data_IF_508953078159
#
_entry.id   IF_508953078159
#
_cell.length_a   1.000
_cell.length_b   1.000
_cell.length_c   1.000
_cell.angle_alpha   90.00
_cell.angle_beta   90.00
_cell.angle_gamma   90.00
#
_symmetry.space_group_name_H-M   'P 1'
#
loop_
_entity.id
_entity.type
_entity.pdbx_description
1 polymer ?
#
# COMPACT_ATOMS: atom_id res chain seq x y z
N UNK A 1 -12.98 26.78 5.66
CA UNK A 1 -10.95 27.23 6.24
C UNK A 1 -10.49 25.64 6.44
N UNK A 2 -9.49 25.18 5.53
CA UNK A 2 -8.33 24.32 5.55
C UNK A 2 -7.42 25.16 6.17
N UNK A 3 -6.64 24.16 7.29
CA UNK A 3 -5.43 24.92 7.63
C UNK A 3 -4.70 23.72 6.93
N UNK A 4 -3.39 24.14 5.56
CA UNK A 4 -2.41 23.38 5.51
C UNK A 4 -1.55 23.66 6.98
N UNK A 5 -1.55 22.07 7.57
CA UNK A 5 -0.66 21.73 8.48
C UNK A 5 1.48 22.11 7.83
N UNK A 6 1.88 23.19 7.99
CA UNK A 6 3.11 23.07 7.63
C UNK A 6 4.20 21.94 8.30
N UNK A 7 4.55 21.22 6.94
CA UNK A 7 5.66 20.49 7.62
C UNK A 7 6.81 20.96 8.52
N UNK A 8 7.21 20.99 9.54
CA UNK A 8 8.33 21.47 9.94
C UNK A 8 9.18 20.10 9.54
N UNK A 9 10.52 21.07 8.94
CA UNK A 9 12.06 20.67 8.10
C UNK A 9 12.35 20.44 9.71
N UNK A 10 13.08 19.44 9.72
CA UNK A 10 13.94 18.88 11.03
C UNK A 10 14.80 19.40 10.54
N UNK A 11 14.86 20.75 11.80
CA UNK A 11 16.54 21.59 11.49
C UNK A 11 17.83 20.68 11.99
N UNK A 12 18.57 20.60 11.67
CA UNK A 12 19.84 19.85 11.77
C UNK A 12 20.43 20.68 12.76
N UNK A 13 20.99 20.07 13.58
CA UNK A 13 21.92 21.19 14.64
C UNK A 13 22.68 21.77 14.40
N UNK A 14 23.39 23.07 14.53
CA UNK A 14 24.12 24.13 14.06
C UNK A 14 25.18 23.47 14.00
N UNK A 15 25.79 23.27 14.91
CA UNK A 15 27.37 22.35 15.35
C UNK A 15 27.63 21.30 14.38
N UNK A 16 26.99 20.65 13.40
CA UNK A 16 27.26 19.60 12.32
C UNK A 16 27.02 19.95 11.27
N UNK A 17 26.42 21.08 10.88
CA UNK A 17 26.18 21.75 9.20
C UNK A 17 27.33 22.09 8.92
N UNK A 18 28.57 20.90 8.37
CA UNK A 18 29.45 21.72 7.54
C UNK A 18 28.89 21.43 6.06
N UNK A 19 29.75 22.75 5.64
CA UNK A 19 29.18 22.65 3.80
C UNK A 19 29.58 21.59 2.98
N UNK A 20 29.07 21.30 1.91
CA UNK A 20 28.90 20.06 1.26
C UNK A 20 30.33 20.87 0.10
N UNK A 21 30.64 21.72 0.04
CA UNK A 21 31.67 22.20 -0.91
C UNK A 21 33.10 21.98 0.10
N UNK A 22 33.05 22.14 1.40
CA UNK A 22 34.26 21.90 2.20
C UNK A 22 34.18 20.33 2.13
N UNK A 23 33.57 19.68 2.75
CA UNK A 23 33.14 18.37 2.64
C UNK A 23 33.78 17.46 1.15
N UNK A 24 34.19 18.13 0.16
CA UNK A 24 34.12 17.68 -1.39
C UNK A 24 35.42 18.38 -1.47
N UNK A 25 36.37 19.21 -0.59
CA UNK A 25 37.23 19.50 -0.58
C UNK A 25 37.33 20.90 -1.43
N UNK A 26 36.58 21.05 -2.26
CA UNK A 26 37.28 22.45 -3.61
C UNK A 26 36.94 24.16 -2.06
N UNK A 27 36.39 24.07 -1.31
CA UNK A 27 36.92 25.00 -0.15
C UNK A 27 37.71 24.87 0.77
N UNK A 28 38.03 25.18 1.99
CA UNK A 28 38.78 24.68 3.12
C UNK A 28 38.15 24.49 4.16
N UNK A 29 36.76 25.67 4.54
CA UNK A 29 35.99 25.85 5.31
C UNK A 29 34.58 26.60 5.19
N UNK A 30 33.28 26.10 5.33
CA UNK A 30 32.48 27.06 5.76
C UNK A 30 31.39 26.21 6.27
N UNK A 31 30.21 26.81 6.95
CA UNK A 31 29.01 26.15 7.52
C UNK A 31 28.03 26.08 6.80
N UNK A 32 27.08 25.28 6.61
CA UNK A 32 25.61 25.55 6.19
C UNK A 32 24.58 26.09 6.39
N UNK A 33 24.26 26.94 6.44
CA UNK A 33 23.16 27.80 7.42
C UNK A 33 22.05 27.44 6.57
N UNK A 34 21.72 27.36 5.14
CA UNK A 34 20.56 27.05 4.66
C UNK A 34 20.02 25.66 4.69
N UNK A 35 20.72 25.19 5.59
CA UNK A 35 20.37 23.34 5.80
C UNK A 35 20.30 22.34 4.51
N UNK A 36 21.28 22.84 3.65
CA UNK A 36 21.88 21.67 2.56
C UNK A 36 20.78 22.23 0.99
N UNK A 37 19.96 23.70 0.90
CA UNK A 37 19.20 24.15 0.19
C UNK A 37 20.31 25.29 -1.02
N UNK A 38 21.15 23.67 -1.18
CA UNK A 38 22.41 24.56 -2.42
C UNK A 38 22.51 24.73 -3.40
N UNK A 39 20.77 24.88 -3.90
CA UNK A 39 20.17 26.00 -4.96
C UNK A 39 19.93 27.49 -4.49
N UNK A 40 19.81 27.60 -3.67
CA UNK A 40 19.28 29.23 -2.96
C UNK A 40 20.53 29.39 -1.95
N UNK A 41 21.99 29.06 -1.93
CA UNK A 41 23.11 29.71 -1.41
C UNK A 41 23.74 30.31 -2.17
N UNK A 42 24.30 31.45 -2.15
CA UNK A 42 24.60 32.28 -3.22
C UNK A 42 26.46 31.72 -2.94
N UNK A 43 27.34 30.96 -2.41
CA UNK A 43 28.29 30.15 -2.67
C UNK A 43 28.19 29.08 -3.68
N UNK A 44 26.97 28.56 -3.57
CA UNK A 44 27.04 27.11 -4.57
C UNK A 44 26.55 28.25 -6.07
N UNK A 45 26.39 28.69 -5.90
CA UNK A 45 26.16 29.87 -7.29
C UNK A 45 27.19 30.37 -7.62
N UNK A 46 27.74 31.21 -6.92
CA UNK A 46 29.34 31.92 -7.03
C UNK A 46 29.96 30.28 -7.74
N UNK A 47 30.08 29.26 -7.39
CA UNK A 47 31.34 27.99 -7.06
C UNK A 47 30.81 27.69 -8.99
N UNK A 48 29.51 27.47 -8.84
CA UNK A 48 28.76 27.12 -10.24
C UNK A 48 29.29 27.99 -11.84
N UNK A 49 29.17 29.66 -11.24
CA UNK A 49 29.30 30.39 -12.16
C UNK A 49 30.89 30.43 -12.29
N UNK A 50 31.81 30.38 -11.40
CA UNK A 50 33.15 30.79 -11.41
C UNK A 50 33.29 32.01 -12.42
N UNK A 51 34.53 32.61 -12.00
CA UNK A 51 35.11 33.79 -12.09
C UNK A 51 35.04 34.62 -13.71
N UNK A 52 34.12 35.77 -13.01
CA UNK A 52 33.74 36.69 -14.23
C UNK A 52 34.55 38.14 -13.40
N UNK A 53 35.45 38.20 -13.83
CA UNK A 53 36.11 39.63 -12.60
C UNK A 53 35.16 40.27 -12.86
N UNK A 54 34.59 40.93 -11.65
CA UNK A 54 33.43 42.39 -12.06
C UNK A 54 33.40 42.75 -12.92
N UNK A 55 32.06 42.89 -13.79
CA UNK A 55 30.86 43.71 -13.94
C UNK A 55 29.56 43.25 -13.77
N UNK A 56 28.57 44.14 -13.26
CA UNK A 56 27.26 43.79 -12.83
C UNK A 56 25.98 44.65 -14.00
N UNK A 57 26.68 43.51 -15.49
CA UNK A 57 25.99 43.95 -16.56
C UNK A 57 25.29 43.04 -17.25
N UNK A 58 23.50 42.20 -17.29
CA UNK A 58 23.09 41.79 -17.65
C UNK A 58 23.54 40.92 -18.95
N UNK A 59 23.83 39.69 -18.79
CA UNK A 59 24.04 38.18 -19.00
C UNK A 59 22.52 38.16 -19.51
N UNK A 60 22.29 37.03 -20.82
CA UNK A 60 21.13 36.66 -21.09
C UNK A 60 21.15 35.48 -20.54
N UNK A 61 20.13 34.79 -20.30
CA UNK A 61 20.03 33.40 -19.56
C UNK A 61 20.74 32.55 -20.41
N UNK A 62 21.54 31.41 -20.13
CA UNK A 62 22.42 30.49 -21.67
C UNK A 62 21.14 29.99 -22.28
N UNK A 63 21.25 30.03 -23.30
CA UNK A 63 20.57 29.33 -24.25
C UNK A 63 20.52 27.89 -23.77
N UNK A 64 19.22 26.98 -23.59
CA UNK A 64 19.06 25.24 -23.20
C UNK A 64 19.66 24.45 -23.48
N UNK A 65 19.96 24.33 -25.17
CA UNK A 65 21.17 23.75 -25.82
C UNK A 65 22.33 23.58 -25.27
N UNK A 66 22.69 25.05 -24.35
CA UNK A 66 24.48 25.17 -24.33
C UNK A 66 24.19 24.46 -23.23
N UNK A 67 23.03 24.64 -22.08
CA UNK A 67 22.83 23.97 -20.88
C UNK A 67 22.96 22.35 -20.64
N UNK A 68 22.40 21.73 -21.76
CA UNK A 68 22.51 20.40 -21.98
C UNK A 68 23.54 19.74 -22.52
N UNK A 69 24.30 20.31 -23.43
CA UNK A 69 25.86 20.67 -23.72
C UNK A 69 26.74 20.20 -22.71
N UNK A 70 26.75 21.49 -21.88
CA UNK A 70 28.36 21.37 -20.74
C UNK A 70 27.28 20.31 -19.70
N UNK A 71 26.10 20.14 -19.91
CA UNK A 71 26.01 18.39 -18.85
C UNK A 71 26.25 17.21 -19.24
N UNK A 72 25.95 17.37 -20.41
CA UNK A 72 26.42 16.33 -21.25
C UNK A 72 28.34 15.57 -21.53
N UNK A 73 28.95 16.60 -20.73
CA UNK A 73 30.28 16.99 -20.75
C UNK A 73 30.41 16.05 -19.40
N UNK A 74 29.76 17.28 -18.91
CA UNK A 74 30.05 16.93 -17.31
C UNK A 74 29.61 15.31 -16.80
N UNK A 75 28.62 14.59 -17.36
CA UNK A 75 28.57 13.57 -17.16
C UNK A 75 29.01 12.39 -17.37
N UNK A 76 29.95 12.57 -18.39
CA UNK A 76 30.94 11.88 -19.68
C UNK A 76 32.28 11.84 -18.81
N UNK A 77 32.50 13.29 -18.25
CA UNK A 77 33.32 13.33 -17.08
C UNK A 77 33.29 12.49 -16.07
N UNK A 78 32.32 12.75 -15.18
CA UNK A 78 31.72 12.32 -14.21
C UNK A 78 31.84 10.60 -13.89
N UNK A 79 31.26 9.82 -15.31
CA UNK A 79 31.85 8.36 -15.77
C UNK A 79 33.02 8.08 -15.32
N UNK A 80 34.00 8.82 -15.25
CA UNK A 80 35.89 8.51 -15.51
C UNK A 80 35.72 8.52 -13.94
N UNK A 81 35.65 9.47 -12.80
CA UNK A 81 35.64 9.47 -11.38
C UNK A 81 35.85 7.77 -11.18
N UNK A 82 36.72 7.77 -9.79
CA UNK A 82 36.69 6.55 -9.05
C UNK A 82 35.34 6.27 -8.34
N UNK A 83 35.06 5.14 -8.06
CA UNK A 83 33.88 4.55 -7.75
C UNK A 83 33.50 5.70 -6.23
N UNK A 84 34.45 5.70 -5.18
CA UNK A 84 34.02 6.56 -3.53
C UNK A 84 34.20 7.85 -4.44
N UNK A 85 34.64 8.62 -5.27
CA UNK A 85 33.89 9.87 -5.76
C UNK A 85 32.34 10.01 -6.71
N UNK A 86 31.63 8.17 -6.76
CA UNK A 86 30.52 8.07 -7.65
C UNK A 86 29.53 7.81 -6.86
N UNK A 87 29.55 7.84 -5.43
CA UNK A 87 28.43 6.93 -4.49
C UNK A 87 27.01 7.79 -4.62
N UNK A 88 26.30 7.49 -4.70
CA UNK A 88 24.35 7.61 -4.94
C UNK A 88 24.09 8.80 -3.88
N UNK A 89 23.31 9.53 -4.20
CA UNK A 89 22.94 10.72 -3.15
C UNK A 89 22.22 9.65 -1.90
N UNK A 90 21.34 9.26 -2.72
CA UNK A 90 20.41 8.16 -1.82
C UNK A 90 21.25 7.33 -1.01
N UNK A 91 22.44 6.67 -1.04
CA UNK A 91 23.44 6.17 -0.58
C UNK A 91 23.61 6.84 0.38
N UNK A 92 24.26 8.42 0.34
CA UNK A 92 24.69 9.40 1.39
C UNK A 92 23.81 9.25 2.44
N UNK A 93 22.21 9.83 1.73
CA UNK A 93 21.26 10.35 2.44
C UNK A 93 20.52 8.78 3.65
N UNK A 94 20.89 7.16 2.84
CA UNK A 94 20.43 6.23 3.87
C UNK A 94 19.42 5.58 3.16
N UNK A 95 18.64 6.38 2.56
CA UNK A 95 17.73 5.72 1.79
C UNK A 95 18.00 4.49 0.79
N UNK A 96 19.06 3.77 0.04
CA UNK A 96 19.48 2.59 -0.08
C UNK A 96 21.13 2.34 0.24
N UNK A 97 21.23 1.24 -0.03
CA UNK A 97 22.03 0.41 0.85
C UNK A 97 23.59 0.63 0.48
N UNK A 98 23.22 0.67 -1.08
CA UNK A 98 24.86 0.86 -2.15
C UNK A 98 24.53 0.95 -3.54
N UNK A 99 25.27 1.94 -3.91
CA UNK A 99 24.65 2.29 -5.31
C UNK A 99 25.48 3.34 -5.74
N UNK A 100 26.05 3.57 -7.13
CA UNK A 100 27.23 4.14 -7.56
C UNK A 100 25.89 5.07 -8.70
N UNK A 101 26.54 5.80 -8.37
CA UNK A 101 25.95 7.09 -9.55
C UNK A 101 26.33 7.28 -10.67
N UNK A 102 25.68 6.57 -12.10
CA UNK A 102 25.96 6.78 -13.89
C UNK A 102 25.84 8.43 -14.17
N UNK A 103 24.81 9.23 -13.75
CA UNK A 103 24.14 9.99 -14.37
C UNK A 103 24.28 11.57 -13.59
N UNK A 104 25.27 11.86 -13.28
CA UNK A 104 26.17 13.05 -12.46
C UNK A 104 25.39 13.33 -11.58
N UNK A 105 24.57 13.06 -10.93
CA UNK A 105 23.54 12.92 -9.71
C UNK A 105 22.26 14.25 -10.41
N UNK A 106 22.05 13.47 -11.55
CA UNK A 106 20.84 13.73 -12.18
C UNK A 106 19.82 13.29 -11.98
N UNK A 107 19.22 12.96 -10.46
CA UNK A 107 18.56 12.07 -9.74
C UNK A 107 17.01 12.52 -10.88
N UNK A 108 16.75 13.85 -11.32
CA UNK A 108 15.16 13.70 -12.21
C UNK A 108 15.39 12.77 -13.83
N UNK A 109 16.13 12.24 -13.66
CA UNK A 109 16.79 11.34 -14.96
C UNK A 109 17.29 9.49 -14.66
N UNK A 110 16.96 9.49 -13.12
CA UNK A 110 18.15 8.45 -12.91
C UNK A 110 16.20 7.36 -12.26
N UNK A 111 16.72 6.12 -12.38
CA UNK A 111 15.18 5.19 -12.13
C UNK A 111 15.68 5.13 -10.79
N UNK A 112 16.54 5.30 -9.66
CA UNK A 112 16.28 5.18 -8.18
C UNK A 112 15.33 6.23 -8.06
N UNK A 113 15.32 7.27 -8.36
CA UNK A 113 14.12 8.50 -8.47
C UNK A 113 12.25 8.54 -8.92
N UNK A 114 12.79 7.58 -9.99
CA UNK A 114 11.32 6.96 -9.93
C UNK A 114 11.03 6.18 -9.43
N UNK A 115 11.59 5.01 -8.99
CA UNK A 115 11.52 3.84 -7.93
C UNK A 115 11.19 4.47 -6.43
N UNK A 116 11.92 5.55 -5.45
CA UNK A 116 11.91 5.91 -5.02
C UNK A 116 10.39 7.24 -4.77
N UNK A 117 9.81 7.93 -5.70
CA UNK A 117 8.75 8.61 -5.51
C UNK A 117 7.47 7.56 -6.07
N UNK A 118 7.36 6.53 -6.75
CA UNK A 118 6.77 5.10 -6.80
C UNK A 118 6.58 4.77 -5.15
N UNK A 119 7.45 4.82 -5.08
CA UNK A 119 7.28 3.95 -3.65
C UNK A 119 7.31 5.28 -2.30
N UNK A 120 6.61 6.07 -2.23
CA UNK A 120 6.24 7.20 -2.04
C UNK A 120 5.32 7.81 -2.15
N UNK A 121 4.70 7.27 -3.10
CA UNK A 121 3.57 7.13 -3.83
C UNK A 121 2.42 5.99 -3.88
N UNK A 122 2.90 5.19 -3.40
CA UNK A 122 1.86 4.09 -2.80
C UNK A 122 2.06 3.90 -1.71
N UNK A 123 3.19 4.49 -0.74
CA UNK A 123 2.68 4.65 0.95
C UNK A 123 1.58 5.52 1.02
N UNK A 124 1.65 6.45 0.41
CA UNK A 124 0.66 7.30 0.18
C UNK A 124 -0.97 7.10 -0.37
N UNK A 125 -1.02 5.94 -0.91
CA UNK A 125 -2.04 5.39 -1.93
C UNK A 125 -2.65 3.96 -1.63
N UNK A 126 -2.69 3.72 -0.17
CA UNK A 126 -3.51 2.80 0.09
C UNK A 126 -4.91 2.92 -0.37
N UNK A 127 -5.07 4.14 -1.12
CA UNK A 127 -6.75 4.44 -1.41
C UNK A 127 -6.51 4.43 -3.01
N UNK A 128 -6.10 3.37 -3.26
CA UNK A 128 -6.09 3.12 -4.95
C UNK A 128 -7.63 2.62 -5.04
N UNK A 129 -8.75 3.29 -6.68
CA UNK A 129 -10.27 3.39 -6.09
C UNK A 129 -10.28 1.74 -6.93
N UNK A 130 -10.73 1.36 -6.24
CA UNK A 130 -11.57 0.01 -6.19
C UNK A 130 -12.77 -0.01 -7.37
N UNK A 131 -12.14 -0.66 -8.37
CA UNK A 131 -13.26 -0.39 -9.71
C UNK A 131 -14.43 -1.37 -8.68
N UNK A 132 -15.56 -1.24 -7.97
CA UNK A 132 -16.57 -1.70 -7.83
C UNK A 132 -18.00 -1.87 -9.03
N UNK A 133 -17.17 -1.10 -10.46
CA UNK A 133 -18.57 -1.54 -10.82
C UNK A 133 -19.20 -3.01 -11.40
N UNK A 134 -18.56 -3.95 -10.86
CA UNK A 134 -19.18 -5.46 -11.51
C UNK A 134 -19.88 -5.21 -9.82
N UNK A 135 -20.74 -6.24 -10.21
CA UNK A 135 -21.52 -7.12 -9.51
C UNK A 135 -22.43 -8.35 -10.07
N UNK A 136 -22.15 -9.37 -9.00
CA UNK A 136 -23.54 -10.74 -9.43
C UNK A 136 -24.39 -10.83 -8.39
N UNK A 137 -25.51 -10.59 -8.61
CA UNK A 137 -26.85 -10.55 -8.49
C UNK A 137 -27.02 -9.38 -7.23
N UNK A 138 -25.80 -8.51 -7.34
CA UNK A 138 -26.36 -7.17 -6.37
C UNK A 138 -25.05 -7.36 -5.14
N UNK A 139 -24.42 -8.60 -5.34
CA UNK A 139 -23.30 -8.52 -4.69
C UNK A 139 -21.84 -8.09 -5.42
N UNK A 140 -20.84 -6.95 -4.66
CA UNK A 140 -19.96 -6.17 -5.80
C UNK A 140 -18.65 -7.54 -5.49
N UNK A 141 -18.07 -7.39 -6.74
CA UNK A 141 -16.95 -8.17 -6.74
C UNK A 141 -16.02 -7.80 -7.87
N UNK A 142 -15.29 -6.00 -7.40
CA UNK A 142 -14.10 -5.79 -7.75
C UNK A 142 -13.20 -6.07 -8.34
N UNK A 143 -12.68 -5.65 -9.42
CA UNK A 143 -11.06 -6.45 -10.27
C UNK A 143 -10.12 -6.39 -9.36
N UNK A 144 -9.00 -7.02 -9.74
CA UNK A 144 -7.78 -6.92 -9.57
C UNK A 144 -7.67 -7.72 -7.72
N UNK A 145 -8.62 -8.18 -7.39
CA UNK A 145 -8.97 -9.18 -5.94
C UNK A 145 -8.86 -11.11 -6.38
N UNK A 146 -7.98 -10.93 -5.40
CA UNK A 146 -8.11 -12.57 -5.42
C UNK A 146 -9.05 -12.99 -4.50
N UNK A 147 -9.87 -13.95 -3.84
CA UNK A 147 -10.59 -14.65 -2.99
C UNK A 147 -10.27 -16.74 -2.92
N UNK A 148 -10.26 -16.30 -1.45
CA UNK A 148 -10.16 -17.70 -0.77
C UNK A 148 -11.54 -18.31 -0.57
N UNK A 149 -11.56 -19.35 -0.43
CA UNK A 149 -13.01 -19.88 -0.43
C UNK A 149 -13.71 -20.01 0.72
N UNK A 150 -13.53 -19.78 1.81
CA UNK A 150 -13.61 -19.39 3.12
C UNK A 150 -13.96 -17.44 3.04
N UNK A 151 -14.18 -16.75 1.92
CA UNK A 151 -14.91 -15.46 1.41
C UNK A 151 -13.98 -14.55 2.12
N UNK A 152 -12.82 -14.35 2.78
CA UNK A 152 -11.41 -13.64 2.66
C UNK A 152 -10.83 -13.42 0.95
N UNK A 153 -10.78 -11.97 1.01
CA UNK A 153 -9.99 -11.42 -0.24
C UNK A 153 -8.60 -11.33 -0.10
N UNK A 154 -7.85 -11.20 -1.32
CA UNK A 154 -6.26 -10.83 -1.28
C UNK A 154 -6.42 -10.09 -1.93
N UNK A 155 -5.69 -8.40 -2.21
CA UNK A 155 -5.14 -7.86 -3.20
C UNK A 155 -4.03 -7.41 -2.85
N UNK A 156 -2.90 -7.79 -4.44
CA UNK A 156 -1.60 -7.38 -4.21
C UNK A 156 -1.50 -5.80 -4.50
N UNK A 157 -0.49 -5.60 -3.76
CA UNK A 157 -0.47 -3.95 -3.46
C UNK A 157 0.81 -4.12 -3.72
N UNK A 158 1.77 -2.68 -3.95
CA UNK A 158 2.49 -1.71 -4.90
C UNK A 158 3.97 -2.74 -3.46
N UNK A 159 4.85 -3.20 -4.06
CA UNK A 159 5.58 -3.91 -2.73
C UNK A 159 5.56 -4.96 -2.91
N UNK A 160 4.30 -5.90 -3.05
CA UNK A 160 4.18 -7.29 -3.41
C UNK A 160 3.58 -7.29 -1.78
N UNK A 161 3.17 -6.67 -1.11
CA UNK A 161 2.54 -6.91 0.13
C UNK A 161 0.74 -7.18 -0.08
N UNK A 162 0.36 -7.76 0.54
CA UNK A 162 -1.16 -8.07 0.76
C UNK A 162 -2.14 -7.80 1.47
N UNK A 163 -3.33 -7.27 0.87
CA UNK A 163 -3.80 -6.80 2.01
C UNK A 163 -5.00 -7.70 2.09
N UNK A 164 -5.75 -7.92 3.24
CA UNK A 164 -7.05 -8.47 3.33
C UNK A 164 -8.30 -8.22 3.74
N UNK A 165 -8.56 -8.58 3.37
CA UNK A 165 -10.36 -8.24 4.21
C UNK A 165 -11.44 -9.65 4.03
N UNK A 166 -13.13 -8.87 3.97
CA UNK A 166 -14.12 -10.22 3.97
C UNK A 166 -14.69 -9.60 2.81
N UNK A 167 -14.95 -10.73 1.42
CA UNK A 167 -15.76 -10.23 0.90
C UNK A 167 -17.42 -9.77 0.76
N UNK A 168 -17.58 -9.04 0.18
CA UNK A 168 -19.46 -8.42 -0.03
C UNK A 168 -20.38 -9.11 0.36
N UNK A 169 -20.23 -10.44 0.07
CA UNK A 169 -21.33 -11.71 -0.13
C UNK A 169 -20.82 -12.73 1.25
N UNK A 170 -19.80 -12.59 2.11
CA UNK A 170 -19.12 -12.95 3.08
C UNK A 170 -19.72 -12.40 4.33
N UNK A 171 -19.87 -10.60 4.47
CA UNK A 171 -19.97 -9.83 5.24
C UNK A 171 -21.64 -10.30 5.36
N UNK A 172 -22.34 -10.04 3.41
CA UNK A 172 -24.09 -10.23 4.13
C UNK A 172 -24.10 -11.43 4.57
N UNK A 173 -23.17 -12.77 4.61
CA UNK A 173 -23.60 -13.56 5.07
C UNK A 173 -23.87 -13.77 6.38
N UNK A 174 -22.39 -13.03 7.22
CA UNK A 174 -22.63 -13.41 8.50
C UNK A 174 -23.55 -12.28 9.28
N UNK A 175 -23.81 -10.96 8.38
CA UNK A 175 -24.91 -10.38 9.00
C UNK A 175 -23.90 -9.28 9.65
N UNK A 176 -24.81 -8.69 10.92
CA UNK A 176 -24.25 -7.44 11.60
C UNK A 176 -22.86 -7.40 12.29
N UNK A 177 -22.16 -7.08 11.94
CA UNK A 177 -20.10 -7.31 12.53
C UNK A 177 -20.17 -6.32 13.81
N UNK A 178 -20.29 -7.09 15.06
CA UNK A 178 -20.08 -6.64 16.31
C UNK A 178 -18.31 -6.21 16.93
N UNK A 179 -17.88 -6.94 16.58
CA UNK A 179 -16.64 -6.95 16.39
C UNK A 179 -15.35 -7.71 16.01
N UNK A 180 -14.11 -7.04 16.22
CA UNK A 180 -13.05 -7.80 15.32
C UNK A 180 -11.67 -8.03 16.31
N UNK A 181 -11.30 -9.17 16.41
CA UNK A 181 -9.66 -9.43 16.54
C UNK A 181 -8.74 -9.86 15.91
N UNK A 182 -8.15 -8.70 15.66
CA UNK A 182 -6.98 -8.57 14.91
C UNK A 182 -5.58 -8.97 15.40
N UNK A 183 -4.66 -10.00 14.46
CA UNK A 183 -3.17 -10.48 15.15
C UNK A 183 -2.36 -9.09 15.19
N UNK A 184 -1.56 -9.19 16.17
CA UNK A 184 -0.63 -8.40 16.49
C UNK A 184 0.52 -8.51 15.02
N UNK A 185 1.28 -6.84 14.64
CA UNK A 185 1.72 -6.83 13.36
C UNK A 185 3.20 -7.48 14.14
N UNK A 186 3.67 -7.90 13.11
CA UNK A 186 4.88 -9.34 13.11
C UNK A 186 4.47 -10.37 13.62
N UNK A 187 3.18 -11.29 13.89
CA UNK A 187 2.33 -12.28 13.77
C UNK A 187 2.71 -12.91 12.46
N UNK A 188 2.74 -14.20 12.87
CA UNK A 188 2.94 -15.09 11.65
C UNK A 188 1.80 -16.01 11.12
N UNK A 189 0.46 -15.51 9.73
CA UNK A 189 -0.25 -16.64 9.29
C UNK A 189 -0.16 -17.05 8.35
N UNK A 190 -1.18 -18.49 8.54
CA UNK A 190 -0.80 -19.82 7.70
C UNK A 190 -2.12 -20.05 6.63
N UNK A 191 -1.97 -19.66 5.64
CA UNK A 191 -2.93 -20.48 4.57
C UNK A 191 -3.92 -21.25 4.46
N UNK A 192 -5.24 -20.98 4.31
CA UNK A 192 -6.18 -21.63 5.18
C UNK A 192 -6.77 -21.85 6.94
N UNK A 193 -5.74 -20.86 7.71
CA UNK A 193 -6.15 -21.10 8.83
C UNK A 193 -6.35 -19.80 9.16
N UNK A 194 -7.53 -19.77 10.72
CA UNK A 194 -7.79 -18.40 11.30
C UNK A 194 -7.04 -17.63 11.46
N UNK A 195 -6.91 -16.55 10.96
CA UNK A 195 -5.51 -15.23 10.72
C UNK A 195 -6.54 -14.02 11.70
N UNK A 196 -7.83 -14.39 11.50
CA UNK A 196 -8.59 -12.73 12.07
C UNK A 196 -9.83 -13.32 12.74
N UNK A 197 -10.87 -13.16 14.19
CA UNK A 197 -11.89 -13.00 14.66
C UNK A 197 -12.92 -12.09 14.26
N UNK A 198 -14.03 -12.68 13.76
CA UNK A 198 -15.16 -11.59 13.80
C UNK A 198 -16.22 -12.17 14.84
N UNK A 199 -16.68 -11.39 15.60
CA UNK A 199 -18.03 -11.36 16.37
C UNK A 199 -19.27 -11.08 15.95
N UNK A 200 -19.71 -11.62 16.07
CA UNK A 200 -21.61 -11.34 15.68
C UNK A 200 -22.11 -11.33 17.27
N UNK A 201 -23.52 -11.01 16.89
CA UNK A 201 -24.70 -11.28 18.34
C UNK A 201 -24.97 -12.86 18.55
N UNK A 202 -24.72 -13.60 17.96
CA UNK A 202 -24.77 -15.14 17.77
C UNK A 202 -23.41 -15.71 18.26
N UNK A 203 -22.33 -15.21 18.13
CA UNK A 203 -21.17 -16.01 18.32
C UNK A 203 -20.03 -15.07 17.98
N UNK A 204 -18.88 -15.80 17.87
CA UNK A 204 -17.35 -15.70 17.05
C UNK A 204 -17.05 -16.71 16.07
N UNK A 205 -16.55 -15.95 15.13
CA UNK A 205 -16.02 -17.22 13.91
C UNK A 205 -14.69 -16.57 13.58
N UNK A 206 -13.61 -17.72 13.61
CA UNK A 206 -12.26 -17.28 12.87
C UNK A 206 -12.41 -16.97 11.12
N UNK A 207 -12.10 -15.75 10.64
CA UNK A 207 -11.64 -15.66 9.20
C UNK A 207 -10.11 -16.77 8.37
N UNK A 208 -9.74 -17.44 7.55
CA UNK A 208 -8.94 -17.85 7.21
C UNK A 208 -8.30 -16.66 6.32
N UNK A 209 -7.01 -17.04 6.79
CA UNK A 209 -5.94 -16.24 5.76
C UNK A 209 -6.06 -16.77 4.31
N UNK A 210 -5.90 -15.90 3.50
CA UNK A 210 -5.90 -16.46 1.86
C UNK A 210 -4.74 -16.93 1.49
N UNK A 211 -3.33 -16.20 2.64
CA UNK A 211 -1.85 -16.29 2.42
C UNK A 211 -1.17 -16.88 3.64
N UNK A 212 -0.14 -17.23 3.39
CA UNK A 212 0.82 -17.14 4.74
C UNK A 212 1.96 -16.32 4.59
N UNK A 213 1.96 -15.66 5.46
CA UNK A 213 3.23 -14.41 5.35
C UNK A 213 3.30 -14.08 6.89
N UNK A 214 3.97 -12.89 7.00
CA UNK A 214 4.08 -11.93 7.76
C UNK A 214 3.18 -10.69 8.35
N UNK A 215 1.79 -10.98 9.39
CA UNK A 215 1.60 -9.58 9.81
C UNK A 215 2.30 -8.21 9.54
N UNK A 216 1.93 -7.33 8.89
CA UNK A 216 2.57 -5.61 8.69
C UNK A 216 1.70 -4.96 9.09
N UNK A 217 0.71 -5.23 9.26
CA UNK A 217 -0.06 -4.04 9.67
C UNK A 217 -1.37 -4.31 9.74
N UNK A 218 -2.47 -3.41 10.71
CA UNK A 218 -3.89 -4.22 10.90
C UNK A 218 -4.79 -2.61 10.54
N UNK A 219 -6.31 -3.34 10.58
CA UNK A 219 -6.92 -2.08 10.76
C UNK A 219 -6.95 -1.64 11.88
N UNK A 220 -6.88 -0.91 12.54
CA UNK A 220 -6.97 -0.37 14.13
C UNK A 220 -8.52 0.41 14.11
N UNK A 221 -8.40 0.73 13.44
CA UNK A 221 -10.09 1.34 13.04
C UNK A 221 -11.09 0.60 13.26
N UNK A 222 -11.27 -0.42 12.91
CA UNK A 222 -12.57 -1.54 13.24
C UNK A 222 -12.40 -2.13 14.53
N UNK A 223 -11.61 -1.62 15.72
CA UNK A 223 -11.56 -1.66 16.95
C UNK A 223 -12.98 -1.05 17.61
N UNK A 224 -12.98 0.14 16.98
CA UNK A 224 -13.96 1.85 17.49
C UNK A 224 -15.20 1.54 16.37
N UNK A 225 -15.22 1.07 14.95
CA UNK A 225 -15.93 0.80 14.16
C UNK A 225 -16.09 -0.37 13.12
N UNK A 226 -16.39 -1.13 13.98
CA UNK A 226 -16.66 -2.67 13.28
C UNK A 226 -17.34 -2.99 11.69
N UNK A 227 -18.50 -1.79 11.67
CA UNK A 227 -19.68 -2.09 10.99
C UNK A 227 -18.85 -1.57 9.51
N UNK A 228 -18.07 -1.00 9.24
CA UNK A 228 -16.92 -0.57 8.25
C UNK A 228 -15.96 -2.34 7.62
N UNK A 229 -16.79 -2.74 8.00
CA UNK A 229 -16.93 -4.45 7.42
C UNK A 229 -17.88 -4.62 6.91
N UNK A 230 -19.13 -4.29 6.75
CA UNK A 230 -20.37 -4.62 6.36
C UNK A 230 -20.38 -3.54 5.10
N UNK A 231 -20.06 -1.97 5.82
CA UNK A 231 -20.22 -0.82 5.00
C UNK A 231 -19.23 -0.80 3.90
N UNK A 232 -18.06 -1.00 3.57
CA UNK A 232 -16.60 -1.04 3.31
C UNK A 232 -15.58 -1.89 2.67
N UNK A 233 -16.53 -2.89 2.39
CA UNK A 233 -15.64 -4.37 2.46
C UNK A 233 -14.36 -4.12 1.98
N UNK A 234 -14.37 -3.65 0.77
CA UNK A 234 -12.89 -3.48 -0.02
C UNK A 234 -12.54 -2.67 -0.10
N UNK A 235 -13.04 -1.51 0.71
CA UNK A 235 -12.04 -0.32 0.99
C UNK A 235 -11.82 0.08 2.42
N UNK A 236 -12.92 0.74 3.29
CA UNK A 236 -12.35 0.95 4.21
C UNK A 236 -12.61 -0.20 5.96
N UNK A 237 -13.14 -1.02 5.35
CA UNK A 237 -13.75 -2.57 6.08
C UNK A 237 -12.01 -3.55 5.67
N UNK A 238 -11.03 -3.38 5.35
CA UNK A 238 -9.75 -4.11 5.09
C UNK A 238 -9.04 -4.66 6.69
N UNK A 239 -9.10 -5.84 6.70
CA UNK A 239 -8.86 -6.89 8.07
C UNK A 239 -6.96 -6.60 8.65
N UNK A 240 -6.35 -6.86 7.91
CA UNK A 240 -5.19 -6.97 7.85
C UNK A 240 -4.09 -7.12 6.44
N UNK A 241 -3.17 -6.44 6.50
CA UNK A 241 -2.01 -6.44 5.54
C UNK A 241 -0.67 -7.67 5.80
N UNK A 242 -0.06 -8.14 5.11
CA UNK A 242 0.59 -9.94 5.16
C UNK A 242 1.81 -9.26 4.39
N UNK A 243 2.83 -9.63 4.76
CA UNK A 243 4.00 -9.70 3.83
C UNK A 243 4.04 -11.18 3.40
N UNK A 244 3.76 -11.80 2.10
CA UNK A 244 3.67 -13.00 1.89
C UNK A 244 4.96 -13.71 1.53
N UNK A 245 5.51 -15.42 2.22
CA UNK A 245 5.92 -15.69 2.28
C UNK A 245 6.86 -16.75 0.75
N UNK A 246 5.50 -16.68 0.00
CA UNK A 246 5.34 -17.79 -1.36
C UNK A 246 4.41 -17.46 -1.87
N UNK A 247 4.47 -15.95 -2.48
CA UNK A 247 2.87 -15.26 -3.28
C UNK A 247 2.89 -15.90 -4.43
N UNK A 248 3.70 -16.58 -5.39
CA UNK A 248 3.21 -17.12 -6.49
C UNK A 248 2.34 -18.36 -6.50
N UNK A 249 3.04 -19.11 -5.55
CA UNK A 249 2.49 -20.81 -5.63
C UNK A 249 1.22 -20.52 -4.73
N UNK A 250 0.76 -19.52 -3.77
CA UNK A 250 -0.37 -19.57 -3.36
C UNK A 250 -1.30 -19.23 -3.92
N UNK A 251 -1.13 -17.77 -4.74
CA UNK A 251 -2.29 -17.27 -5.60
C UNK A 251 -2.99 -18.21 -6.94
N UNK A 252 -2.31 -19.42 -6.82
CA UNK A 252 -2.84 -20.79 -7.89
C UNK A 252 -4.09 -21.12 -6.59
N UNK A 253 -3.56 -21.49 -5.69
CA UNK A 253 -4.90 -22.07 -4.77
C UNK A 253 -6.19 -20.78 -4.65
N UNK A 254 -5.83 -19.76 -5.35
CA UNK A 254 -7.11 -18.68 -4.67
C UNK A 254 -8.09 -18.08 -6.09
N UNK A 255 -8.99 -17.85 -6.29
CA UNK A 255 -9.95 -17.57 -7.28
C UNK A 255 -9.99 -15.75 -7.74
N UNK A 256 -9.69 -16.17 -8.81
CA UNK A 256 -9.45 -14.69 -9.54
C UNK A 256 -10.52 -14.68 -11.12
N UNK A 257 -10.61 -13.39 -11.00
CA UNK A 257 -11.55 -13.30 -12.41
C UNK A 257 -13.05 -13.66 -12.30
N UNK A 258 -12.63 -14.70 -13.95
CA UNK A 258 -13.84 -15.50 -14.24
C UNK A 258 -14.36 -16.92 -13.11
N UNK A 259 -13.33 -17.37 -12.39
CA UNK A 259 -13.59 -18.67 -11.32
C UNK A 259 -13.80 -17.93 -10.12
N UNK A 260 -13.75 -16.64 -9.90
CA UNK A 260 -13.95 -16.08 -8.96
C UNK A 260 -15.68 -15.63 -9.06
N UNK A 261 -16.26 -15.17 -9.92
CA UNK A 261 -17.42 -15.17 -10.45
C UNK A 261 -18.35 -15.99 -10.35
N UNK A 262 -17.47 -17.18 -11.00
CA UNK A 262 -18.45 -18.75 -10.69
C UNK A 262 -18.80 -19.21 -9.96
N UNK A 263 -18.12 -18.66 -8.76
CA UNK A 263 -17.90 -19.55 -7.85
C UNK A 263 -18.91 -18.66 -6.37
N UNK A 264 -18.65 -17.17 -6.95
CA UNK A 264 -19.64 -16.21 -6.04
C UNK A 264 -21.37 -16.85 -6.82
N UNK A 265 -21.55 -16.59 -7.84
CA UNK A 265 -22.80 -17.08 -8.53
C UNK A 265 -23.09 -18.44 -7.86
N UNK A 266 -22.27 -19.20 -7.35
CA UNK A 266 -22.48 -20.86 -6.77
C UNK A 266 -22.73 -20.59 -5.53
N UNK A 267 -21.90 -20.05 -4.84
CA UNK A 267 -22.64 -19.49 -3.19
C UNK A 267 -24.14 -18.89 -3.04
N UNK A 268 -24.58 -17.96 -3.82
CA UNK A 268 -25.52 -17.62 -4.09
C UNK A 268 -26.47 -18.69 -4.39
N UNK A 269 -26.71 -19.28 -5.13
CA UNK A 269 -27.43 -20.58 -5.70
C UNK A 269 -27.35 -21.57 -4.30
N UNK A 270 -26.58 -22.12 -3.65
CA UNK A 270 -26.34 -22.52 -2.56
C UNK A 270 -27.55 -21.82 -1.30
N UNK A 271 -27.03 -20.90 -1.04
CA UNK A 271 -27.66 -19.82 -0.18
C UNK A 271 -29.29 -19.97 -0.38
N UNK A 272 -29.68 -19.72 -1.77
CA UNK A 272 -31.29 -19.78 -1.97
C UNK A 272 -31.77 -21.07 -1.86
N UNK A 273 -30.85 -22.05 -2.41
CA UNK A 273 -31.23 -23.51 -2.14
C UNK A 273 -32.17 -23.87 -0.90
N UNK A 274 -30.89 -23.70 0.39
CA UNK A 274 -30.61 -23.69 1.42
C UNK A 274 -31.78 -23.00 2.15
N UNK A 275 -32.41 -21.68 2.21
CA UNK A 275 -33.24 -20.64 2.57
C UNK A 275 -34.96 -20.93 2.07
N UNK A 276 -34.65 -21.62 0.69
CA UNK A 276 -36.21 -21.42 0.20
C UNK A 276 -36.76 -22.39 -0.16
N UNK A 277 -35.56 -23.80 0.13
CA UNK A 277 -36.17 -25.28 -0.25
C UNK A 277 -36.58 -25.38 -1.47
N UNK A 278 -35.50 -26.38 -2.36
CA UNK A 278 -36.01 -26.47 -3.49
C UNK A 278 -36.93 -26.28 -4.65
N UNK A 279 -37.31 -24.89 -4.59
CA UNK A 279 -38.55 -24.52 -5.38
C UNK A 279 -38.85 -23.05 -5.76
N UNK A 280 -37.93 -21.86 -5.00
CA UNK A 280 -38.39 -20.45 -4.97
C UNK A 280 -37.12 -19.53 -5.78
N UNK A 281 -37.49 -19.52 -7.00
CA UNK A 281 -36.72 -17.96 -7.88
C UNK A 281 -37.23 -16.65 -6.69
N UNK A 282 -37.13 -16.43 -5.58
CA UNK A 282 -36.84 -14.96 -5.09
C UNK A 282 -35.82 -14.25 -5.18
N UNK A 283 -35.57 -13.37 -4.77
CA UNK A 283 -34.39 -12.21 -4.73
C UNK A 283 -33.61 -12.39 -3.57
N UNK A 284 -32.60 -12.63 -3.94
CA UNK A 284 -32.07 -13.04 -2.81
C UNK A 284 -31.38 -11.54 -1.79
N UNK A 285 -31.60 -10.33 -2.20
CA UNK A 285 -31.85 -9.46 -1.03
C UNK A 285 -33.64 -9.35 -1.09
N UNK A 286 -34.68 -9.92 -1.17
CA UNK A 286 -35.55 -10.24 -0.38
C UNK A 286 -35.50 -10.81 0.84
N UNK A 287 -34.28 -11.83 0.99
CA UNK A 287 -34.17 -12.72 2.10
C UNK A 287 -33.14 -11.89 3.55
N UNK A 288 -33.24 -10.36 2.84
CA UNK A 288 -32.39 -9.70 4.00
C UNK A 288 -33.47 -8.47 4.36
N UNK A 289 -34.59 -8.73 4.46
CA UNK A 289 -36.16 -7.82 4.71
C UNK A 289 -36.13 -8.72 5.99
N UNK A 290 -36.29 -10.10 5.67
CA UNK A 290 -36.39 -10.84 7.28
C UNK A 290 -34.96 -11.79 7.29
N UNK A 291 -34.05 -11.09 8.14
CA UNK A 291 -32.77 -11.64 8.35
C UNK A 291 -33.02 -13.06 9.29
N UNK A 292 -34.30 -13.44 9.68
CA UNK A 292 -34.27 -14.39 10.57
C UNK A 292 -33.47 -16.01 10.38
N UNK A 293 -33.56 -16.01 8.94
CA UNK A 293 -33.04 -17.68 8.90
C UNK A 293 -31.48 -17.39 9.15
N UNK A 294 -30.90 -16.16 9.01
CA UNK A 294 -29.67 -16.96 9.11
C UNK A 294 -29.38 -17.08 10.55
N UNK A 295 -29.95 -16.87 11.61
CA UNK A 295 -29.86 -17.16 12.59
C UNK A 295 -30.05 -19.35 12.70
N UNK A 296 -31.03 -19.29 11.80
CA UNK A 296 -31.56 -20.68 11.67
C UNK A 296 -30.29 -21.57 11.19
N UNK A 297 -29.30 -21.27 10.46
CA UNK A 297 -28.38 -21.82 9.55
C UNK A 297 -27.24 -21.75 9.86
N UNK A 298 -26.53 -20.55 11.02
CA UNK A 298 -25.61 -19.58 11.28
C UNK A 298 -24.21 -21.13 11.21
N UNK A 299 -24.84 -21.95 11.79
CA UNK A 299 -23.49 -23.10 12.18
C UNK A 299 -23.38 -23.46 10.55
N UNK A 300 -24.25 -23.78 10.03
CA UNK A 300 -24.18 -24.04 8.33
C UNK A 300 -23.08 -23.23 7.67
N UNK A 301 -23.68 -22.11 7.84
CA UNK A 301 -23.19 -20.76 7.39
C UNK A 301 -21.50 -20.68 7.46
N UNK A 302 -21.14 -21.08 8.99
CA UNK A 302 -19.92 -21.14 9.21
C UNK A 302 -19.22 -21.91 9.00
N UNK A 303 -19.66 -23.55 9.10
CA UNK A 303 -18.88 -24.22 8.27
C UNK A 303 -18.81 -24.66 6.71
N UNK A 304 -20.01 -24.44 6.18
CA UNK A 304 -19.66 -25.00 4.65
C UNK A 304 -19.79 -24.04 3.79
N UNK A 305 -20.09 -22.28 3.99
CA UNK A 305 -19.43 -21.76 3.38
C UNK A 305 -18.24 -20.61 3.49
N UNK A 306 -17.75 -20.61 5.02
CA UNK A 306 -16.59 -19.74 5.71
C UNK A 306 -15.62 -20.44 5.69
N UNK A 307 -15.68 -22.02 6.14
CA UNK A 307 -14.94 -23.21 6.26
C UNK A 307 -14.12 -22.89 7.46
N UNK A 308 -15.32 -21.98 8.14
CA UNK A 308 -14.79 -22.39 10.14
C UNK A 308 -15.58 -22.86 11.14
N UNK A 309 -15.27 -22.48 12.34
CA UNK A 309 -15.97 -23.12 13.48
C UNK A 309 -16.80 -21.85 14.31
N UNK A 310 -17.90 -21.58 14.04
CA UNK A 310 -18.97 -20.80 15.23
C UNK A 310 -18.47 -21.53 16.87
N UNK A 311 -17.86 -20.73 17.15
CA UNK A 311 -18.19 -20.65 19.13
C UNK A 311 -18.89 -19.74 19.40
N UNK A 312 -19.60 -20.41 19.62
CA UNK A 312 -21.50 -19.32 20.47
C UNK A 312 -20.87 -18.71 21.90
N UNK A 313 -21.51 -17.53 22.11
CA UNK A 313 -21.23 -16.60 23.59
C UNK A 313 -21.95 -17.74 24.53
N UNK A 314 -21.53 -17.95 25.53
CA UNK A 314 -21.23 -18.57 26.69
C UNK A 314 -22.24 -18.12 27.47
#
# INVERSE_FOLDING_TARGET
MSEKRAKKSKLIPTSARQCVWVDAGVISYKICTLNYECERCSLHQALVDGPVLVQPHASPSPNRAEVEKRRAEFEEFFKKLPASARKCHYMLTGEVSYKLCINGFNCANCSIQQMIEDSAEAETGWDLPVDDSRSIEGFRLPQGMHHHRGHTWARVEHGGDIRVGLDDFGQWLLGSVQGVRLPDPGETVFEGTPACEIRLDTGRLGLLAPVSGRVIATNERLLEQPGLVNESPYTNGWLLMVKPFDLPSELVNLLYGGRARRWIEQEIGRVREKVNGNGRQGNIHELEKDATWREDIIDEIAGEFLLAKLKKVA
#
